data_IF_169038571995
#
_entry.id   IF_169038571995
#
_cell.length_a   1.000
_cell.length_b   1.000
_cell.length_c   1.000
_cell.angle_alpha   90.00
_cell.angle_beta   90.00
_cell.angle_gamma   90.00
#
_symmetry.space_group_name_H-M   'P 1'
#
loop_
_entity.id
_entity.type
_entity.pdbx_description
1 polymer ?
#
# COMPACT_ATOMS: atom_id res chain seq x y z
N UNK A 1 4.63 16.37 26.77
CA UNK A 1 2.92 15.19 26.75
C UNK A 1 3.03 15.50 24.99
N UNK A 2 3.22 14.00 24.57
CA UNK A 2 2.85 13.68 23.17
C UNK A 2 1.44 14.33 23.12
N UNK A 3 1.48 15.05 21.45
CA UNK A 3 0.40 15.42 21.11
C UNK A 3 -0.64 14.54 20.60
N UNK A 4 -2.21 14.19 20.43
CA UNK A 4 -3.20 13.11 20.22
C UNK A 4 -2.62 13.04 18.40
N UNK A 5 -2.22 14.03 18.07
CA UNK A 5 -1.75 13.73 16.45
C UNK A 5 -0.41 12.82 16.03
N UNK A 6 0.05 13.30 17.42
CA UNK A 6 1.94 12.46 16.87
C UNK A 6 1.41 10.92 17.36
N UNK A 7 0.17 10.62 18.49
CA UNK A 7 0.39 9.15 18.70
C UNK A 7 -0.69 8.36 16.82
N UNK A 8 -1.42 9.09 16.60
CA UNK A 8 -2.12 8.74 15.57
C UNK A 8 -1.34 8.56 14.27
N UNK A 9 -0.54 9.72 13.96
CA UNK A 9 0.66 9.69 12.86
C UNK A 9 2.29 8.24 13.70
N UNK A 10 2.38 7.94 14.66
CA UNK A 10 3.20 7.31 14.44
C UNK A 10 2.34 5.77 14.59
N UNK A 11 0.99 5.46 14.91
CA UNK A 11 0.20 3.91 15.02
C UNK A 11 0.31 3.98 13.32
N UNK A 12 -0.30 4.95 12.34
CA UNK A 12 -0.33 4.94 10.92
C UNK A 12 1.17 4.58 10.24
N UNK A 13 1.88 4.99 10.34
CA UNK A 13 3.88 4.44 10.20
C UNK A 13 3.63 3.48 10.68
N UNK A 14 3.68 2.66 12.16
CA UNK A 14 3.87 1.64 12.32
C UNK A 14 2.77 0.52 11.66
N UNK A 15 1.58 0.85 11.30
CA UNK A 15 0.75 0.15 10.61
C UNK A 15 0.90 -0.47 8.69
N UNK A 16 1.72 0.83 8.36
CA UNK A 16 2.01 0.27 7.22
C UNK A 16 3.41 0.05 7.02
N UNK A 17 4.47 0.25 7.48
CA UNK A 17 5.56 -1.33 8.00
C UNK A 17 5.04 -2.57 8.60
N UNK A 18 4.36 -2.38 9.13
CA UNK A 18 3.98 -3.73 9.44
C UNK A 18 3.07 -4.36 8.46
N UNK A 19 2.95 -4.23 7.64
CA UNK A 19 1.41 -4.26 6.41
C UNK A 19 3.05 -4.68 5.15
N UNK A 20 3.69 -4.01 4.89
CA UNK A 20 4.68 -4.31 3.98
C UNK A 20 5.55 -5.63 4.30
N UNK A 21 5.78 -6.01 5.41
CA UNK A 21 5.61 -7.32 5.62
C UNK A 21 5.04 -8.69 5.18
N UNK A 22 3.86 -8.51 4.98
CA UNK A 22 3.29 -9.49 4.12
C UNK A 22 4.23 -10.32 2.71
N UNK A 23 4.27 -11.72 3.11
CA UNK A 23 4.81 -12.17 2.09
C UNK A 23 3.88 -12.11 0.90
N UNK A 24 2.46 -12.78 0.31
CA UNK A 24 2.03 -12.58 0.20
C UNK A 24 1.69 -10.85 -0.65
N UNK A 25 1.66 -10.83 -2.00
CA UNK A 25 1.32 -9.63 -2.48
C UNK A 25 0.08 -8.79 -2.40
N UNK A 26 -0.75 -10.01 -2.52
CA UNK A 26 -2.41 -9.65 -2.54
C UNK A 26 -2.83 -8.66 -1.05
N UNK A 27 -2.22 -9.58 0.16
CA UNK A 27 -2.48 -9.33 1.13
C UNK A 27 -1.34 -8.06 1.71
N UNK A 28 -0.37 -7.63 1.06
CA UNK A 28 0.62 -7.08 1.19
C UNK A 28 -0.22 -5.26 0.66
N UNK A 29 -0.51 -5.47 -0.84
CA UNK A 29 -1.21 -4.47 -1.13
C UNK A 29 -2.92 -4.17 -1.02
N UNK A 30 -3.73 -4.99 -0.53
CA UNK A 30 -4.85 -4.65 0.40
C UNK A 30 -4.66 -4.06 1.42
N UNK A 31 -3.37 -4.40 2.21
CA UNK A 31 -3.22 -3.92 3.60
C UNK A 31 -3.00 -2.45 3.58
N UNK A 32 -2.41 -1.95 2.89
CA UNK A 32 -0.99 -0.83 2.56
C UNK A 32 -2.53 0.26 1.89
N UNK A 33 -3.56 -0.07 1.20
CA UNK A 33 -4.61 0.27 0.51
C UNK A 33 -5.75 0.35 1.66
N UNK A 34 -6.13 -0.41 2.56
CA UNK A 34 -7.25 0.17 3.01
C UNK A 34 -6.74 0.79 4.26
N UNK A 35 -5.23 0.79 4.82
CA UNK A 35 -4.96 1.39 6.08
C UNK A 35 -5.32 2.91 5.67
N UNK A 36 -4.76 3.46 4.28
CA UNK A 36 -4.79 4.50 3.78
C UNK A 36 -5.93 5.14 3.90
N UNK A 37 -6.93 4.26 3.21
CA UNK A 37 -8.29 4.66 2.90
C UNK A 37 -9.00 4.93 4.31
N UNK A 38 -8.61 4.27 5.43
CA UNK A 38 -9.39 4.29 6.66
C UNK A 38 -8.59 4.96 7.39
N UNK A 39 -7.28 6.10 7.36
CA UNK A 39 -7.25 6.97 8.19
C UNK A 39 -7.57 8.75 7.03
N UNK A 40 -7.33 8.40 5.41
CA UNK A 40 -8.27 9.47 4.68
C UNK A 40 -9.55 9.75 5.43
N UNK A 41 -10.37 8.35 5.21
CA UNK A 41 -11.73 8.28 5.38
C UNK A 41 -12.20 9.35 7.39
N UNK A 42 -11.12 8.82 7.83
CA UNK A 42 -11.59 9.59 9.29
C UNK A 42 -10.57 10.70 9.55
N UNK A 43 -9.92 11.74 8.82
CA UNK A 43 -9.58 12.85 8.96
C UNK A 43 -10.40 13.97 9.56
N UNK A 44 -11.46 13.98 8.65
CA UNK A 44 -12.44 14.66 8.95
C UNK A 44 -13.16 15.15 10.54
N UNK A 45 -12.79 13.68 11.29
CA UNK A 45 -13.76 13.30 12.27
C UNK A 45 -13.45 14.28 13.48
N UNK A 46 -14.42 15.14 14.24
CA UNK A 46 -14.04 16.20 15.07
C UNK A 46 -14.58 15.82 16.48
N UNK A 47 -15.63 14.31 16.42
CA UNK A 47 -15.70 13.77 17.83
C UNK A 47 -14.42 13.25 18.83
N UNK A 48 -14.34 13.50 19.92
CA UNK A 48 -13.13 12.60 20.40
C UNK A 48 -14.21 10.97 20.97
N UNK A 49 -14.68 11.07 20.95
CA UNK A 49 -15.28 9.65 21.23
C UNK A 49 -15.27 9.06 19.82
N UNK A 50 -16.03 9.04 18.56
CA UNK A 50 -15.57 8.65 18.02
C UNK A 50 -13.66 8.22 17.16
N UNK A 51 -13.24 9.16 17.52
CA UNK A 51 -11.56 9.47 17.49
C UNK A 51 -10.69 8.21 18.11
N UNK A 52 -11.64 8.31 19.36
CA UNK A 52 -10.94 7.06 20.95
C UNK A 52 -11.32 5.44 20.18
N UNK A 53 -12.54 5.64 19.37
CA UNK A 53 -13.06 3.83 19.08
C UNK A 53 -11.92 3.60 17.91
N UNK A 54 -11.94 4.96 17.11
CA UNK A 54 -11.18 4.76 15.81
C UNK A 54 -9.67 3.89 16.28
N UNK A 55 -8.78 4.67 17.22
CA UNK A 55 -7.37 4.39 17.53
C UNK A 55 -8.17 3.00 17.91
N UNK A 56 -8.79 2.84 19.00
CA UNK A 56 -8.80 1.29 19.77
C UNK A 56 -9.16 0.47 18.71
N UNK A 57 -9.85 0.48 17.16
CA UNK A 57 -9.46 -0.45 16.16
C UNK A 57 -8.68 -0.51 15.42
N UNK A 58 -7.72 0.49 15.06
CA UNK A 58 -6.64 0.40 14.50
C UNK A 58 -5.31 -0.06 15.35
N UNK A 59 -5.27 -0.05 16.70
CA UNK A 59 -4.67 -1.07 17.88
C UNK A 59 -4.89 -2.54 17.54
N UNK A 60 -6.19 -2.87 17.94
CA UNK A 60 -6.49 -4.10 17.21
C UNK A 60 -6.27 -5.01 16.05
N UNK A 61 -6.73 -4.31 14.95
CA UNK A 61 -5.76 -4.39 13.71
C UNK A 61 -4.83 -4.50 13.39
N UNK A 62 -3.78 -3.36 14.13
CA UNK A 62 -2.40 -3.58 13.86
C UNK A 62 -1.90 -4.64 14.65
N UNK A 63 -2.39 -5.55 15.54
CA UNK A 63 -2.33 -6.71 16.07
C UNK A 63 -2.59 -7.85 15.13
N UNK A 64 -3.27 -7.90 14.92
CA UNK A 64 -3.71 -8.84 13.51
C UNK A 64 -3.18 -9.11 12.32
N UNK A 65 -2.37 -7.31 12.10
CA UNK A 65 -1.62 -7.78 11.09
C UNK A 65 -0.06 -8.19 11.18
N UNK A 66 0.58 -8.07 12.68
CA UNK A 66 1.53 -8.81 13.70
C UNK A 66 1.08 -10.13 13.20
N UNK A 67 0.23 -10.70 13.81
CA UNK A 67 0.18 -12.24 13.60
C UNK A 67 -0.25 -13.06 12.41
N UNK A 68 -1.03 -11.97 11.63
CA UNK A 68 -0.99 -12.76 9.95
C UNK A 68 0.39 -12.54 9.05
N UNK A 69 1.26 -11.59 9.43
CA UNK A 69 2.75 -11.76 8.96
C UNK A 69 3.20 -12.90 9.18
N UNK A 70 3.36 -13.29 10.65
CA UNK A 70 3.70 -14.68 11.48
C UNK A 70 3.57 -15.50 10.44
N UNK A 71 1.45 -15.42 10.39
CA UNK A 71 1.35 -17.15 9.79
C UNK A 71 2.06 -17.35 8.16
N UNK A 72 1.75 -15.69 7.61
CA UNK A 72 2.07 -16.09 6.25
C UNK A 72 3.32 -16.43 5.95
N UNK A 73 4.37 -16.13 7.02
CA UNK A 73 5.83 -16.44 6.84
C UNK A 73 6.33 -17.96 6.87
N UNK A 74 5.47 -18.90 8.29
CA UNK A 74 5.22 -19.92 8.39
C UNK A 74 4.84 -21.04 7.27
N UNK A 75 4.02 -20.46 7.04
CA UNK A 75 3.19 -21.04 5.50
C UNK A 75 2.94 -20.24 4.14
N UNK A 76 4.42 -20.08 3.61
CA UNK A 76 4.52 -19.84 2.53
C UNK A 76 4.22 -20.10 1.50
N UNK A 77 3.71 -19.49 -0.02
CA UNK A 77 3.25 -19.88 -0.74
C UNK A 77 4.67 -18.97 -2.10
N UNK A 78 4.39 -19.72 -3.04
CA UNK A 78 5.46 -19.63 -4.63
C UNK A 78 4.52 -17.99 -4.80
N UNK A 79 5.57 -17.22 -5.07
CA UNK A 79 5.47 -15.62 -5.57
C UNK A 79 4.49 -15.87 -6.88
N UNK A 80 4.05 -15.02 -7.35
CA UNK A 80 3.17 -14.71 -8.20
C UNK A 80 3.71 -13.95 -9.76
N UNK A 81 3.36 -14.79 -10.58
CA UNK A 81 4.32 -14.28 -12.03
C UNK A 81 4.31 -12.44 -11.85
N UNK A 82 3.35 -11.87 -11.58
CA UNK A 82 3.27 -10.10 -11.32
C UNK A 82 4.38 -9.88 -10.40
N UNK A 83 4.81 -10.63 -9.27
CA UNK A 83 5.87 -10.02 -8.62
C UNK A 83 7.37 -10.31 -9.46
N UNK A 84 7.73 -10.83 -10.45
CA UNK A 84 8.86 -11.08 -10.95
C UNK A 84 9.46 -9.81 -12.00
N UNK A 85 8.44 -9.27 -12.13
CA UNK A 85 9.10 -8.17 -12.92
C UNK A 85 9.74 -6.65 -12.70
N UNK A 86 9.82 -6.68 -11.29
CA UNK A 86 11.39 -5.59 -10.80
C UNK A 86 12.43 -6.28 -11.82
N UNK A 87 12.92 -7.35 -11.75
CA UNK A 87 14.33 -8.44 -12.06
C UNK A 87 14.28 -8.27 -13.63
N UNK A 88 12.99 -8.79 -14.42
CA UNK A 88 12.99 -8.31 -16.07
C UNK A 88 13.08 -7.00 -16.27
N UNK A 89 14.40 -7.05 -16.74
CA UNK A 89 14.85 -5.80 -18.05
C UNK A 89 14.25 -6.32 -19.29
N UNK A 90 12.97 -6.03 -19.20
CA UNK A 90 12.14 -6.42 -20.29
C UNK A 90 12.59 -5.54 -21.71
N UNK A 91 13.07 -6.48 -22.56
CA UNK A 91 14.23 -5.24 -23.67
C UNK A 91 13.07 -4.87 -25.04
N UNK A 92 11.68 -4.75 -24.60
CA UNK A 92 10.73 -4.74 -25.60
C UNK A 92 9.67 -3.24 -24.89
N UNK A 93 10.05 -2.35 -24.88
CA UNK A 93 10.05 -0.44 -24.39
C UNK A 93 11.30 0.04 -25.27
N UNK A 94 11.00 0.05 -26.65
CA UNK A 94 11.57 1.03 -27.55
C UNK A 94 9.66 1.49 -28.38
N UNK A 95 9.21 2.71 -28.11
CA UNK A 95 8.02 3.34 -28.69
C UNK A 95 8.80 3.60 -29.84
N UNK A 96 8.10 3.85 -31.15
CA UNK A 96 8.92 4.55 -32.43
C UNK A 96 8.66 5.90 -32.02
N UNK A 97 8.72 6.91 -32.06
CA UNK A 97 8.72 8.12 -32.30
C UNK A 97 8.35 8.44 -33.90
N UNK A 98 7.17 8.23 -34.31
CA UNK A 98 7.03 8.40 -35.53
C UNK A 98 6.40 9.88 -35.19
N UNK A 99 6.94 11.03 -35.26
CA UNK A 99 6.71 12.25 -36.00
C UNK A 99 6.27 12.12 -37.29
N UNK A 100 4.91 12.25 -37.62
CA UNK A 100 4.00 12.36 -38.43
C UNK A 100 4.52 14.14 -39.56
N UNK A 101 5.88 14.16 -40.24
CA UNK A 101 6.70 15.24 -40.92
C UNK A 101 5.24 14.55 -42.69
N UNK A 102 4.50 15.54 -42.36
CA UNK A 102 3.43 15.77 -43.20
C UNK A 102 4.61 15.98 -44.84
N UNK A 103 4.87 15.33 -45.75
CA UNK A 103 5.99 15.99 -47.00
C UNK A 103 4.59 16.10 -47.93
N UNK A 104 4.21 17.14 -48.72
CA UNK A 104 3.46 17.37 -50.23
C UNK A 104 4.19 17.26 -50.55
N UNK A 105 4.34 16.28 -51.88
CA UNK A 105 4.95 16.32 -53.64
C UNK A 105 4.41 15.23 -54.18
N UNK A 106 3.17 14.89 -55.12
CA UNK A 106 3.33 16.06 -55.91
C UNK A 106 3.05 15.02 -57.45
N UNK A 107 1.70 15.49 -58.26
CA UNK A 107 1.89 15.22 -59.19
C UNK A 107 0.24 15.69 -59.69
#
# INVERSE_FOLDING_TARGET
MASAKCLILKLYKIMLRESIKFESYNHRMYALRRIRDGFKENKTLADPGEIQKSIKRAEANLEVIKRQVVIGKLYSADKLVIEDEKERNFPFQHKPNCSTTINTSGT
#
